data_IF_280430749361
#
_entry.id   IF_280430749361
#
_cell.length_a   1.000
_cell.length_b   1.000
_cell.length_c   1.000
_cell.angle_alpha   90.00
_cell.angle_beta   90.00
_cell.angle_gamma   90.00
#
_symmetry.space_group_name_H-M   'P 1'
#
loop_
_entity.id
_entity.type
_entity.pdbx_description
1 polymer ?
#
# COMPACT_ATOMS: atom_id res chain seq x y z
N UNK A 1 -24.73 33.19 -57.75
CA UNK A 1 -25.26 32.51 -56.55
C UNK A 1 -24.43 32.59 -55.68
N UNK A 2 -24.08 33.42 -54.42
CA UNK A 2 -23.26 33.70 -53.76
C UNK A 2 -24.16 33.93 -51.92
N UNK A 3 -23.48 33.04 -50.78
CA UNK A 3 -24.04 32.74 -49.86
C UNK A 3 -23.36 33.97 -48.89
N UNK A 4 -23.91 34.11 -47.94
CA UNK A 4 -24.02 35.21 -47.35
C UNK A 4 -23.19 35.02 -45.97
N UNK A 5 -21.85 35.93 -45.32
CA UNK A 5 -21.51 35.53 -44.13
C UNK A 5 -22.27 36.14 -43.21
N UNK A 6 -22.38 34.96 -42.19
CA UNK A 6 -22.35 35.31 -40.51
C UNK A 6 -21.38 35.68 -39.64
N UNK A 7 -21.61 36.76 -39.31
CA UNK A 7 -20.58 37.35 -37.83
C UNK A 7 -21.50 37.16 -36.77
N UNK A 8 -20.89 37.08 -35.16
CA UNK A 8 -21.19 37.38 -33.94
C UNK A 8 -20.75 36.13 -33.35
N UNK A 9 -20.53 36.33 -31.97
CA UNK A 9 -20.37 38.44 -31.35
C UNK A 9 -19.72 37.65 -29.84
N UNK A 10 -18.55 38.65 -29.87
CA UNK A 10 -18.13 39.01 -28.66
C UNK A 10 -19.29 38.84 -27.79
N UNK A 11 -18.73 38.60 -26.13
CA UNK A 11 -19.21 38.60 -24.75
C UNK A 11 -19.72 37.64 -23.96
N UNK A 12 -19.30 37.01 -22.93
CA UNK A 12 -19.30 37.72 -21.96
C UNK A 12 -18.77 37.05 -21.02
N UNK A 13 -17.70 37.57 -20.29
CA UNK A 13 -16.57 37.33 -19.21
C UNK A 13 -17.39 38.14 -18.35
N UNK A 14 -17.49 37.15 -16.98
CA UNK A 14 -17.94 37.74 -15.70
C UNK A 14 -17.34 36.27 -14.83
N UNK A 15 -16.36 37.22 -14.34
CA UNK A 15 -16.28 38.21 -12.93
C UNK A 15 -16.34 37.13 -11.62
N UNK A 16 -15.70 36.33 -11.02
CA UNK A 16 -15.85 36.11 -9.79
C UNK A 16 -14.93 36.28 -9.01
N UNK A 17 -14.71 37.45 -8.63
CA UNK A 17 -14.11 38.20 -7.64
C UNK A 17 -14.64 38.86 -6.34
N UNK A 18 -14.68 38.79 -4.83
CA UNK A 18 -14.59 39.47 -3.95
C UNK A 18 -15.94 39.01 -3.01
N UNK A 19 -16.18 37.83 -2.27
CA UNK A 19 -16.37 38.41 -0.93
C UNK A 19 -15.40 38.15 0.01
N UNK A 20 -14.93 39.29 0.75
CA UNK A 20 -14.34 39.39 1.80
C UNK A 20 -15.45 39.82 2.91
N UNK A 21 -14.53 38.92 3.99
CA UNK A 21 -14.89 40.16 6.04
C UNK A 21 -15.77 39.31 6.25
N UNK A 22 -14.99 39.16 7.66
CA UNK A 22 -15.61 38.80 9.19
C UNK A 22 -16.33 37.81 9.38
N UNK A 23 -15.69 37.08 10.47
CA UNK A 23 -16.27 37.09 12.03
C UNK A 23 -14.66 36.27 12.24
N UNK A 24 -13.95 37.53 13.01
CA UNK A 24 -13.04 37.13 14.45
C UNK A 24 -14.33 37.23 15.79
N UNK A 25 -14.37 35.99 16.21
CA UNK A 25 -14.36 35.65 17.61
C UNK A 25 -13.75 34.64 18.34
N UNK A 26 -12.96 35.37 19.28
CA UNK A 26 -12.89 33.83 20.63
C UNK A 26 -12.98 32.47 20.52
N UNK A 27 -11.59 31.61 20.53
CA UNK A 27 -11.66 30.43 21.63
C UNK A 27 -10.54 30.05 22.35
N UNK A 28 -10.64 30.17 23.26
CA UNK A 28 -9.91 30.15 24.74
C UNK A 28 -8.92 28.72 24.43
N UNK A 29 -7.47 28.98 25.31
CA UNK A 29 -6.67 28.64 25.24
C UNK A 29 -6.67 26.54 25.37
N UNK A 30 -6.06 25.67 25.41
CA UNK A 30 -6.02 24.73 25.58
C UNK A 30 -4.94 24.69 26.80
N UNK A 31 -5.30 23.91 27.85
CA UNK A 31 -5.48 23.35 28.97
C UNK A 31 -4.20 22.53 28.86
N UNK A 32 -2.99 22.08 29.36
CA UNK A 32 -2.04 21.02 29.77
C UNK A 32 -2.58 19.86 30.38
N UNK A 33 -2.57 18.75 29.34
CA UNK A 33 -2.72 17.20 30.36
C UNK A 33 -1.39 16.99 30.58
N UNK A 34 -1.66 17.08 32.10
CA UNK A 34 -0.77 16.15 32.46
C UNK A 34 -0.74 14.39 32.19
N UNK A 35 0.14 13.89 32.01
CA UNK A 35 0.04 12.48 31.67
C UNK A 35 1.55 12.13 32.19
N UNK A 36 1.28 10.83 33.64
CA UNK A 36 2.40 10.34 34.14
C UNK A 36 2.83 9.22 33.33
N UNK A 37 3.84 8.61 32.92
CA UNK A 37 4.56 7.27 32.17
C UNK A 37 4.01 6.28 33.63
N UNK A 38 2.80 5.18 33.16
CA UNK A 38 3.21 3.89 34.14
C UNK A 38 4.41 3.01 33.13
N UNK A 39 5.67 2.63 33.81
CA UNK A 39 6.21 2.20 33.88
C UNK A 39 5.47 0.41 34.09
N UNK A 40 5.04 -0.06 33.19
CA UNK A 40 4.45 -2.25 33.75
C UNK A 40 5.94 -2.70 33.05
N UNK A 41 6.78 -3.08 33.50
CA UNK A 41 8.21 -3.95 33.10
C UNK A 41 7.75 -5.20 34.75
N UNK A 42 7.05 -6.23 33.98
CA UNK A 42 7.23 -7.17 34.65
C UNK A 42 7.95 -8.26 33.67
N UNK A 43 9.22 -8.39 34.46
CA UNK A 43 9.15 -9.75 35.48
C UNK A 43 9.08 -11.00 34.61
N UNK A 44 10.33 -11.55 33.76
CA UNK A 44 10.66 -12.96 33.91
C UNK A 44 11.77 -13.75 34.35
N UNK A 45 11.38 -14.45 35.21
CA UNK A 45 12.13 -15.01 36.12
C UNK A 45 13.43 -15.65 35.22
N UNK A 46 14.34 -15.56 35.98
CA UNK A 46 15.89 -16.14 35.46
C UNK A 46 15.76 -17.06 36.52
N UNK A 47 15.48 -18.41 36.79
CA UNK A 47 16.17 -19.10 38.35
C UNK A 47 16.48 -20.64 36.88
N UNK A 48 17.63 -20.77 37.82
CA UNK A 48 18.18 -22.80 37.92
C UNK A 48 19.01 -22.89 36.40
N UNK A 49 20.23 -23.38 36.95
CA UNK A 49 21.50 -23.87 35.81
C UNK A 49 21.66 -25.16 36.95
N UNK A 50 21.02 -25.83 36.35
CA UNK A 50 22.02 -27.24 36.77
C UNK A 50 22.91 -28.16 36.01
N UNK A 51 24.12 -28.64 36.08
CA UNK A 51 24.90 -29.26 35.17
C UNK A 51 24.72 -30.69 35.51
N UNK A 52 25.14 -31.20 34.19
CA UNK A 52 25.34 -32.86 34.15
C UNK A 52 24.51 -34.13 33.71
N UNK A 53 24.52 -34.51 32.89
CA UNK A 53 24.94 -35.91 32.86
C UNK A 53 25.12 -36.58 30.97
N UNK A 54 26.03 -37.18 30.59
CA UNK A 54 26.30 -37.76 29.51
C UNK A 54 25.56 -38.03 28.57
N UNK A 55 26.49 -38.35 27.25
CA UNK A 55 26.65 -39.03 25.83
C UNK A 55 26.12 -40.07 25.79
N UNK A 56 25.22 -40.12 24.63
CA UNK A 56 24.44 -41.39 24.00
C UNK A 56 25.53 -42.07 23.02
N UNK A 57 25.54 -43.35 23.31
CA UNK A 57 26.21 -43.83 22.33
C UNK A 57 25.62 -43.96 20.82
N UNK A 58 26.45 -44.59 19.83
CA UNK A 58 25.93 -44.54 18.16
C UNK A 58 25.55 -45.80 18.04
N UNK A 59 24.39 -45.83 17.91
CA UNK A 59 23.86 -46.83 16.77
C UNK A 59 22.12 -47.16 16.94
N UNK A 60 21.60 -46.65 15.67
CA UNK A 60 20.23 -46.66 15.13
C UNK A 60 19.61 -45.64 14.03
N UNK A 61 20.33 -45.93 12.85
CA UNK A 61 19.76 -46.55 11.36
C UNK A 61 18.21 -46.39 11.51
N UNK A 62 17.05 -45.35 11.58
CA UNK A 62 16.30 -45.41 11.15
C UNK A 62 16.04 -44.00 10.08
N UNK A 63 15.55 -44.35 8.78
CA UNK A 63 16.08 -43.07 7.64
C UNK A 63 14.31 -42.09 8.58
N UNK A 64 15.50 -41.29 8.34
CA UNK A 64 14.40 -39.40 8.46
C UNK A 64 13.55 -39.64 7.18
N UNK A 65 12.72 -39.54 6.68
CA UNK A 65 11.78 -38.74 5.43
C UNK A 65 12.30 -37.83 5.64
N UNK A 66 12.75 -37.60 4.10
CA UNK A 66 13.70 -36.14 3.85
C UNK A 66 12.49 -35.45 4.23
N UNK A 67 12.57 -34.60 5.28
CA UNK A 67 11.69 -32.94 5.07
C UNK A 67 11.54 -32.65 3.20
N UNK A 68 10.70 -33.01 2.41
CA UNK A 68 9.76 -33.04 1.22
C UNK A 68 9.93 -30.86 1.73
N UNK A 69 10.89 -30.39 1.19
CA UNK A 69 11.31 -28.96 0.87
C UNK A 69 10.35 -28.81 -0.34
N UNK A 70 9.17 -27.99 -0.56
CA UNK A 70 8.10 -28.20 -1.63
C UNK A 70 9.22 -26.84 -1.79
N UNK A 71 9.76 -27.49 -3.04
CA UNK A 71 10.69 -26.14 -3.57
C UNK A 71 9.58 -25.60 -4.62
N UNK A 72 8.56 -24.73 -3.73
CA UNK A 72 7.47 -23.87 -4.73
C UNK A 72 8.20 -23.17 -5.22
N UNK A 73 8.70 -22.72 -6.72
CA UNK A 73 9.43 -21.67 -7.41
C UNK A 73 8.14 -20.65 -7.24
N UNK A 74 9.33 -19.41 -6.76
CA UNK A 74 8.58 -18.14 -6.19
C UNK A 74 7.84 -17.84 -8.01
N UNK A 75 6.38 -17.63 -7.04
CA UNK A 75 5.01 -17.11 -8.30
C UNK A 75 5.25 -15.85 -8.51
N UNK A 76 5.66 -15.49 -9.62
CA UNK A 76 5.63 -14.10 -10.37
C UNK A 76 4.03 -13.44 -10.20
N UNK A 77 3.66 -12.41 -10.01
CA UNK A 77 2.53 -11.50 -10.61
C UNK A 77 2.91 -10.46 -11.10
N UNK A 78 2.06 -10.06 -12.29
CA UNK A 78 2.07 -8.72 -12.68
C UNK A 78 1.64 -7.57 -11.86
N UNK A 79 2.67 -6.33 -11.91
CA UNK A 79 2.36 -5.32 -10.98
C UNK A 79 2.40 -4.42 -11.63
N UNK A 80 2.04 -3.12 -10.98
CA UNK A 80 2.50 -1.37 -12.30
C UNK A 80 3.31 -0.88 -11.12
N UNK A 81 4.63 -0.86 -11.85
CA UNK A 81 5.34 0.55 -11.22
C UNK A 81 5.55 1.72 -11.86
N UNK A 82 5.11 3.10 -10.79
CA UNK A 82 5.40 4.00 -11.03
C UNK A 82 6.69 4.87 -10.11
N UNK A 83 8.01 4.54 -11.55
CA UNK A 83 9.22 5.25 -10.99
C UNK A 83 8.93 6.78 -10.62
N UNK A 84 10.10 6.97 -9.91
CA UNK A 84 9.78 8.72 -9.39
C UNK A 84 9.84 9.71 -10.51
N UNK A 85 10.81 9.05 -11.86
CA UNK A 85 10.70 9.75 -12.91
C UNK A 85 10.49 8.67 -14.08
N UNK A 86 9.96 9.05 -15.35
CA UNK A 86 9.88 7.99 -16.18
C UNK A 86 8.30 7.96 -16.76
N UNK A 87 8.12 6.72 -17.41
CA UNK A 87 7.20 5.85 -17.88
C UNK A 87 6.66 4.97 -16.44
N UNK A 88 5.10 4.92 -16.08
CA UNK A 88 4.61 3.45 -15.26
C UNK A 88 4.56 2.64 -16.31
N UNK A 89 5.29 1.11 -15.89
CA UNK A 89 5.24 0.08 -16.33
C UNK A 89 5.21 -1.12 -15.72
N UNK A 90 4.78 -2.09 -16.18
CA UNK A 90 4.37 -3.62 -15.10
C UNK A 90 5.76 -3.99 -14.89
N UNK A 91 5.65 -5.03 -13.97
CA UNK A 91 7.21 -5.82 -13.41
C UNK A 91 6.40 -7.00 -12.62
N UNK A 92 7.44 -7.83 -12.70
CA UNK A 92 6.90 -9.27 -11.80
C UNK A 92 7.24 -9.12 -11.02
N UNK A 93 6.33 -8.95 -9.82
CA UNK A 93 6.35 -9.05 -8.41
C UNK A 93 6.60 -10.42 -7.69
N UNK A 94 7.81 -10.59 -7.01
CA UNK A 94 8.60 -11.66 -6.24
C UNK A 94 7.13 -11.64 -5.18
N UNK A 95 7.12 -12.90 -5.00
CA UNK A 95 6.15 -13.07 -3.88
C UNK A 95 6.86 -13.93 -2.59
N UNK A 96 6.70 -14.24 -1.63
CA UNK A 96 7.12 -15.49 -0.32
C UNK A 96 5.92 -15.82 -0.42
N UNK A 97 6.09 -17.83 0.11
CA UNK A 97 5.01 -18.78 0.90
C UNK A 97 5.44 -18.00 2.20
N UNK A 98 3.96 -17.77 2.78
CA UNK A 98 3.56 -17.91 4.15
C UNK A 98 3.04 -18.55 4.20
N UNK A 99 2.83 -19.71 5.43
CA UNK A 99 2.02 -20.55 5.92
C UNK A 99 0.84 -19.84 7.16
N UNK A 100 -0.31 -19.87 6.58
CA UNK A 100 -1.17 -19.31 7.73
C UNK A 100 -2.18 -20.51 8.34
N UNK A 101 -2.16 -20.68 9.36
CA UNK A 101 -2.80 -21.70 10.43
C UNK A 101 -4.54 -21.08 10.28
N UNK A 102 -5.56 -21.42 9.64
CA UNK A 102 -6.75 -21.28 10.31
C UNK A 102 -6.72 -21.46 11.48
N UNK A 103 -7.12 -20.68 12.96
CA UNK A 103 -7.52 -21.08 14.24
C UNK A 103 -8.44 -21.58 14.52
N UNK A 104 -9.56 -21.65 13.49
CA UNK A 104 -10.67 -22.29 14.18
C UNK A 104 -10.96 -23.69 13.18
N UNK A 105 -10.20 -23.75 12.08
CA UNK A 105 -10.44 -25.38 11.37
C UNK A 105 -9.17 -25.95 11.74
N UNK A 106 -7.68 -25.48 12.08
CA UNK A 106 -6.54 -25.76 12.17
C UNK A 106 -6.19 -26.33 10.97
N UNK A 107 -6.48 -25.87 9.61
CA UNK A 107 -6.01 -26.44 8.58
C UNK A 107 -4.72 -25.09 8.46
N UNK A 108 -3.87 -25.91 7.84
CA UNK A 108 -2.59 -25.03 6.89
C UNK A 108 -2.78 -24.64 5.75
N UNK A 109 -2.87 -23.28 5.45
CA UNK A 109 -3.27 -22.85 3.66
C UNK A 109 -1.95 -21.62 3.61
N UNK A 110 -1.19 -22.27 2.84
CA UNK A 110 0.17 -21.23 1.90
C UNK A 110 -0.86 -20.62 1.15
N UNK A 111 -0.57 -19.25 1.91
CA UNK A 111 -0.64 -18.03 1.17
C UNK A 111 0.73 -17.04 0.80
N UNK A 112 0.28 -16.42 -0.61
CA UNK A 112 1.61 -15.78 -0.78
C UNK A 112 1.49 -14.29 -0.61
N UNK A 113 3.04 -13.65 -0.17
CA UNK A 113 3.22 -12.41 0.40
C UNK A 113 3.39 -12.26 -0.70
N UNK A 114 3.51 -10.24 -0.93
CA UNK A 114 4.48 -9.98 -1.80
C UNK A 114 5.67 -9.33 -1.50
N UNK A 115 7.00 -9.09 -1.66
CA UNK A 115 8.09 -8.35 -1.42
C UNK A 115 8.41 -7.30 -1.95
N UNK A 116 7.24 -5.60 -1.93
CA UNK A 116 7.52 -4.78 -2.43
C UNK A 116 9.19 -4.05 -2.00
N UNK A 117 10.19 -4.25 -1.19
CA UNK A 117 11.38 -4.66 -0.77
C UNK A 117 12.05 -4.69 -2.06
N UNK A 118 11.91 -5.10 -2.97
CA UNK A 118 12.70 -5.61 -4.49
C UNK A 118 12.07 -4.63 -5.44
N UNK A 119 11.30 -3.95 -4.77
CA UNK A 119 11.40 -2.56 -6.23
C UNK A 119 11.33 -1.43 -5.79
N UNK A 120 10.94 -1.22 -4.48
CA UNK A 120 10.84 -0.13 -3.73
C UNK A 120 12.69 0.13 -3.12
N UNK A 121 13.00 1.34 -3.35
CA UNK A 121 14.29 1.50 -2.36
C UNK A 121 14.27 1.45 -0.86
N UNK A 122 15.39 0.92 -0.34
CA UNK A 122 15.24 0.62 1.28
C UNK A 122 15.21 2.16 2.09
N UNK A 123 14.87 2.75 3.18
CA UNK A 123 13.71 3.47 3.54
C UNK A 123 14.31 3.27 5.01
N UNK A 124 14.99 4.29 6.06
CA UNK A 124 14.98 4.49 7.03
C UNK A 124 13.50 3.79 8.61
N UNK A 125 12.73 4.62 7.44
CA UNK A 125 11.38 4.36 8.11
C UNK A 125 10.16 2.53 7.49
N UNK A 126 11.09 2.19 6.50
CA UNK A 126 10.49 0.77 5.49
C UNK A 126 9.70 1.46 4.62
N UNK A 127 9.15 0.66 3.96
CA UNK A 127 7.70 0.94 2.58
C UNK A 127 6.40 1.12 4.06
N UNK A 128 5.31 1.67 3.34
CA UNK A 128 4.17 1.53 4.06
C UNK A 128 3.29 1.00 2.61
N UNK A 129 2.17 0.74 2.91
CA UNK A 129 0.84 0.28 1.78
C UNK A 129 -0.08 1.18 2.34
N UNK A 130 -0.95 1.27 1.53
CA UNK A 130 -2.39 1.64 1.26
C UNK A 130 -3.72 0.82 0.43
N UNK A 131 -4.66 0.38 1.08
CA UNK A 131 -5.50 -0.58 0.10
C UNK A 131 -6.30 0.50 -0.28
N UNK A 132 -7.07 0.10 -1.35
CA UNK A 132 -8.01 0.72 -1.70
C UNK A 132 -9.14 -0.02 -2.39
N UNK A 133 -10.17 -0.63 -2.48
CA UNK A 133 -11.20 -1.02 -3.27
C UNK A 133 -12.52 -0.32 -3.54
N UNK A 134 -12.21 0.96 -3.55
CA UNK A 134 -13.20 2.42 -4.36
C UNK A 134 -12.39 3.41 -5.04
N UNK A 135 -13.28 3.72 -5.81
CA UNK A 135 -12.70 5.40 -6.02
C UNK A 135 -13.49 6.54 -5.88
N UNK A 136 -12.98 7.81 -6.11
CA UNK A 136 -13.68 8.51 -5.53
C UNK A 136 -14.75 8.69 -6.03
N UNK A 137 -16.26 9.01 -5.50
CA UNK A 137 -17.21 9.27 -5.75
C UNK A 137 -17.84 7.64 -6.60
N UNK A 138 -17.43 6.69 -6.39
CA UNK A 138 -18.05 5.68 -6.30
C UNK A 138 -18.78 5.08 -5.02
N UNK A 139 -20.18 4.60 -5.18
CA UNK A 139 -21.08 3.81 -4.15
C UNK A 139 -20.85 2.64 -4.16
N UNK A 140 -20.59 2.06 -5.07
CA UNK A 140 -20.31 0.69 -5.10
C UNK A 140 -18.74 0.33 -5.26
N UNK A 141 -17.91 -0.60 -4.55
CA UNK A 141 -16.96 -1.12 -4.93
C UNK A 141 -16.44 -1.84 -5.77
N UNK A 142 -14.94 -1.57 -6.35
CA UNK A 142 -14.62 -2.63 -7.45
C UNK A 142 -14.23 -4.44 -6.55
N UNK A 143 -14.47 -5.12 -7.89
CA UNK A 143 -14.31 -6.22 -7.39
C UNK A 143 -13.22 -6.70 -7.02
N UNK A 144 -11.97 -5.99 -7.56
CA UNK A 144 -10.41 -6.63 -6.93
C UNK A 144 -10.61 -5.51 -5.99
N UNK A 145 -9.21 -5.51 -5.13
CA UNK A 145 -8.95 -4.53 -3.93
C UNK A 145 -7.03 -4.44 -4.71
N UNK A 146 -6.78 -3.22 -4.39
CA UNK A 146 -4.92 -2.93 -5.09
C UNK A 146 -4.53 -2.40 -3.64
N UNK A 147 -3.39 -2.88 -3.84
CA UNK A 147 -2.40 -1.98 -2.21
C UNK A 147 -1.47 -1.73 -3.08
N UNK A 148 -0.92 -0.77 -2.70
CA UNK A 148 -0.55 0.54 -3.38
C UNK A 148 0.70 0.46 -2.22
N UNK A 149 2.42 0.03 -2.46
CA UNK A 149 3.44 -0.08 -1.69
C UNK A 149 4.27 1.22 -1.99
N UNK A 150 4.75 2.14 -0.98
CA UNK A 150 5.25 3.94 -1.50
C UNK A 150 6.55 3.65 -0.08
N UNK A 151 7.29 4.54 -0.63
CA UNK A 151 8.54 4.81 0.60
C UNK A 151 7.76 6.44 1.14
N UNK A 152 7.51 6.47 2.50
CA UNK A 152 6.97 7.90 2.95
C UNK A 152 8.17 8.93 3.04
N UNK A 153 9.35 8.14 3.53
CA UNK A 153 10.23 9.36 3.92
C UNK A 153 11.68 9.79 2.74
N UNK A 154 10.89 8.86 1.70
CA UNK A 154 11.96 10.02 1.13
C UNK A 154 11.84 11.34 0.20
N UNK A 155 12.67 12.17 0.11
CA UNK A 155 12.75 13.42 -0.24
C UNK A 155 12.28 13.76 -1.76
N UNK A 156 12.26 12.78 -2.34
CA UNK A 156 11.97 13.41 -3.88
C UNK A 156 10.68 12.64 -4.36
N UNK A 157 10.25 13.87 -4.60
CA UNK A 157 8.54 13.75 -5.33
C UNK A 157 8.64 12.55 -6.63
N UNK A 158 7.74 12.00 -6.59
CA UNK A 158 7.17 11.30 -7.72
C UNK A 158 6.73 11.61 -8.99
N UNK A 159 7.82 12.24 -10.02
CA UNK A 159 7.07 13.47 -10.86
C UNK A 159 5.82 12.74 -11.93
N UNK A 160 5.85 11.47 -12.06
CA UNK A 160 4.90 10.71 -12.56
C UNK A 160 3.56 11.25 -12.62
N UNK A 161 3.41 10.80 -10.58
CA UNK A 161 2.22 10.65 -10.42
C UNK A 161 2.26 12.24 -10.20
N UNK A 162 2.76 13.04 -9.88
CA UNK A 162 2.71 14.69 -9.78
C UNK A 162 2.07 15.13 -11.30
N UNK A 163 2.50 14.80 -12.17
CA UNK A 163 1.79 14.68 -13.51
C UNK A 163 0.41 14.59 -14.03
N UNK A 164 -0.14 13.25 -12.93
CA UNK A 164 -1.26 12.74 -13.10
C UNK A 164 -2.40 13.69 -12.07
N UNK A 165 -1.64 14.18 -11.05
CA UNK A 165 -2.35 15.32 -10.51
C UNK A 165 -2.69 16.14 -11.37
N UNK A 166 -1.45 16.98 -11.97
CA UNK A 166 -1.73 18.38 -12.37
C UNK A 166 -1.95 19.47 -11.73
N UNK A 167 -3.18 19.90 -11.80
CA UNK A 167 -3.76 21.29 -11.11
C UNK A 167 -3.86 21.28 -9.92
N UNK A 168 -4.39 19.80 -9.30
CA UNK A 168 -4.29 19.38 -7.88
C UNK A 168 -3.63 18.65 -7.05
N UNK A 169 -2.43 18.95 -7.56
CA UNK A 169 -1.23 18.58 -7.07
C UNK A 169 -0.95 19.80 -6.06
N UNK A 170 -0.51 18.45 -4.69
CA UNK A 170 -0.21 19.71 -3.66
C UNK A 170 1.73 18.90 -2.28
N UNK A 171 2.52 19.60 -2.85
CA UNK A 171 3.70 19.39 -2.59
C UNK A 171 4.12 18.72 -0.94
N UNK A 172 3.10 18.92 -0.03
CA UNK A 172 3.07 18.93 1.49
C UNK A 172 2.42 16.95 1.33
N UNK A 173 1.61 16.80 0.27
CA UNK A 173 1.18 15.79 0.44
C UNK A 173 1.33 14.92 -0.72
N UNK A 174 2.27 15.14 -1.45
CA UNK A 174 2.76 14.41 -2.41
C UNK A 174 3.14 13.27 -2.54
N UNK A 175 2.77 12.14 -3.47
CA UNK A 175 3.39 11.03 -3.63
C UNK A 175 5.45 10.91 -3.50
N UNK A 176 5.87 10.29 -2.65
CA UNK A 176 7.33 10.37 -2.97
C UNK A 176 7.79 8.92 -3.45
N UNK A 177 9.28 9.01 -3.98
CA UNK A 177 9.97 8.18 -4.59
C UNK A 177 9.21 6.90 -5.70
N UNK A 178 9.52 5.63 -5.22
CA UNK A 178 9.21 4.85 -6.70
C UNK A 178 7.59 4.24 -5.75
N UNK A 179 6.70 3.98 -6.58
CA UNK A 179 5.20 3.34 -5.83
C UNK A 179 4.96 2.03 -6.80
N UNK A 180 4.76 1.18 -5.82
CA UNK A 180 4.21 0.23 -6.45
C UNK A 180 2.94 -0.29 -6.19
N UNK A 181 2.51 -0.96 -7.40
CA UNK A 181 0.89 -1.42 -7.27
C UNK A 181 0.48 -3.05 -8.09
N UNK A 182 -0.19 -3.43 -6.61
CA UNK A 182 -0.17 -4.99 -6.65
C UNK A 182 -2.12 -4.93 -6.25
N UNK A 183 -2.55 -6.03 -6.92
CA UNK A 183 -3.71 -6.51 -7.28
C UNK A 183 -4.50 -7.62 -6.58
N UNK A 184 -5.12 -8.29 -5.78
CA UNK A 184 -5.87 -8.85 -5.04
C UNK A 184 -7.19 -9.04 -5.40
N UNK A 185 -7.67 -10.68 -5.34
CA UNK A 185 -8.88 -10.75 -5.58
C UNK A 185 -9.49 -11.20 -4.24
N UNK A 186 -10.68 -10.81 -4.04
CA UNK A 186 -11.44 -11.16 -3.21
C UNK A 186 -11.89 -12.72 -3.12
N UNK A 187 -11.58 -13.72 -2.24
CA UNK A 187 -12.25 -14.68 -2.59
C UNK A 187 -12.67 -14.63 -0.88
N UNK A 188 -14.22 -15.44 -1.05
CA UNK A 188 -14.84 -15.87 0.14
C UNK A 188 -15.65 -14.73 0.73
N UNK A 189 -17.15 -15.37 1.04
CA UNK A 189 -18.55 -14.56 1.84
C UNK A 189 -18.20 -14.83 3.30
N UNK A 190 -17.12 -15.24 4.16
CA UNK A 190 -17.11 -14.87 5.47
C UNK A 190 -15.84 -15.27 5.78
N UNK A 191 -14.64 -15.07 5.09
CA UNK A 191 -13.23 -14.81 5.59
C UNK A 191 -12.81 -14.26 4.00
N UNK A 192 -12.62 -12.72 4.54
CA UNK A 192 -12.48 -12.21 3.39
C UNK A 192 -10.32 -12.23 3.33
N UNK A 193 -10.45 -13.66 2.39
CA UNK A 193 -9.20 -13.61 2.01
C UNK A 193 -8.90 -12.97 0.74
N UNK A 194 -7.74 -12.49 0.75
CA UNK A 194 -6.64 -11.43 -0.42
C UNK A 194 -6.43 -12.65 -1.39
N UNK A 195 -6.19 -12.78 -2.62
CA UNK A 195 -5.37 -13.92 -3.23
C UNK A 195 -4.60 -12.69 -4.29
N UNK A 196 -3.22 -12.68 -4.35
CA UNK A 196 -2.85 -11.89 -5.40
C UNK A 196 -3.14 -12.38 -6.86
N UNK A 197 -3.47 -11.29 -7.98
CA UNK A 197 -3.71 -11.65 -9.30
C UNK A 197 -2.92 -10.59 -9.87
N UNK A 198 -3.06 -10.77 -11.43
CA UNK A 198 -2.06 -10.19 -12.18
C UNK A 198 -2.87 -8.54 -12.50
N UNK A 199 -1.86 -7.67 -12.43
CA UNK A 199 -2.03 -6.52 -12.98
C UNK A 199 -2.31 -6.38 -14.41
N UNK A 200 -3.69 -5.90 -14.80
CA UNK A 200 -3.66 -6.29 -16.48
C UNK A 200 -3.57 -4.61 -17.43
N UNK A 201 -3.73 -4.07 -18.92
CA UNK A 201 -3.83 -2.78 -18.98
C UNK A 201 -4.80 -1.95 -18.53
N UNK A 202 -6.42 -2.35 -18.38
CA UNK A 202 -7.22 -1.57 -17.62
C UNK A 202 -7.26 -1.80 -16.14
N UNK A 203 -6.37 -2.04 -15.12
CA UNK A 203 -5.98 -1.82 -14.11
C UNK A 203 -5.00 -0.55 -14.00
N UNK A 204 -4.14 -0.36 -14.77
CA UNK A 204 -3.42 0.83 -15.09
C UNK A 204 -4.47 2.42 -15.28
N UNK A 205 -5.75 2.11 -15.99
CA UNK A 205 -6.37 3.68 -15.70
C UNK A 205 -7.10 3.70 -14.33
N UNK A 206 -7.55 2.69 -13.67
CA UNK A 206 -8.03 2.63 -12.22
C UNK A 206 -7.12 3.04 -11.20
N UNK A 207 -5.76 2.57 -10.99
CA UNK A 207 -4.53 3.36 -10.68
C UNK A 207 -4.56 4.47 -10.63
N UNK A 208 -4.43 4.90 -12.11
CA UNK A 208 -3.99 6.37 -12.31
C UNK A 208 -5.12 7.36 -11.79
N UNK A 209 -6.55 6.78 -11.95
CA UNK A 209 -7.62 7.74 -11.49
C UNK A 209 -7.40 7.68 -9.92
N UNK A 210 -7.18 6.63 -8.80
CA UNK A 210 -6.87 6.31 -7.84
C UNK A 210 -6.10 7.76 -6.96
N UNK A 211 -4.50 7.35 -7.96
CA UNK A 211 -3.40 8.15 -7.93
C UNK A 211 -3.14 9.73 -8.13
N UNK A 212 -4.43 9.99 -8.76
CA UNK A 212 -4.64 12.01 -9.03
C UNK A 212 -5.32 12.21 -8.14
N UNK A 213 -6.10 11.71 -7.47
CA UNK A 213 -7.15 11.85 -6.54
C UNK A 213 -6.78 11.88 -4.84
N UNK A 214 -6.17 11.32 -4.57
CA UNK A 214 -5.82 10.87 -3.51
C UNK A 214 -4.21 10.75 -2.93
N UNK A 215 -3.67 11.02 -2.17
CA UNK A 215 -2.56 11.73 -1.75
C UNK A 215 -2.04 10.49 -0.22
N UNK A 216 -1.11 10.27 -0.29
CA UNK A 216 -0.45 9.07 0.88
C UNK A 216 -0.69 9.69 2.62
N UNK A 217 -0.99 8.92 3.03
CA UNK A 217 -1.83 8.89 4.63
C UNK A 217 -0.39 9.49 5.26
N UNK A 218 0.01 10.39 5.80
CA UNK A 218 0.97 10.89 6.66
C UNK A 218 1.14 9.88 7.98
#
# INVERSE_FOLDING_TARGET
MAAPRARGSHESARSWRNITRQEQSKNPAPRPLTTHPQTLLSQLKSTSIHPCSSPPSPAALADSPMSNVMSTSPQAFEAILFPTSGVPRFVQLTTSARLLIDPISGQAKTTLVPMPELYLPASPNGWRSQRFDALYGMTVRLPQTYVVYHTPSTPIINTTIQQMQGKHYRAEMSWRGDVLVAKFLRRGGSSETLEIADCEGADYALVKNYLSTYCPAS
#
